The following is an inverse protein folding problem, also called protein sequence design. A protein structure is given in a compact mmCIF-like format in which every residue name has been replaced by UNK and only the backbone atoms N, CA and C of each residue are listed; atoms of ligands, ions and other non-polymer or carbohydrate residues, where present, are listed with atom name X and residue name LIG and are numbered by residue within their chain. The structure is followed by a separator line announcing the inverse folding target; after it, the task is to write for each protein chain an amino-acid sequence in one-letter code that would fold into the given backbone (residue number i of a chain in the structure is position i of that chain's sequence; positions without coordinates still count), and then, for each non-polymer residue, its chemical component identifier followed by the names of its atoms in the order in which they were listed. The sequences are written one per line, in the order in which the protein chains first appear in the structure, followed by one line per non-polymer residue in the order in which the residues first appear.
data_IF_630735359052
#
_entry.id   IF_630735359052
#
_cell.length_a   1.000
_cell.length_b   1.000
_cell.length_c   1.000
_cell.angle_alpha   90.00
_cell.angle_beta   90.00
_cell.angle_gamma   90.00
#
_symmetry.space_group_name_H-M   'P 1'
#
loop_
_entity.id
_entity.type
_entity.pdbx_description
1 polymer ?
#
# COMPACT_ATOMS: atom_id res chain seq x y z
N UNK A 1 89.65 -6.32 -11.74
CA UNK A 1 88.30 -6.36 -10.51
C UNK A 1 86.92 -5.81 -11.27
N UNK A 2 86.07 -6.56 -11.71
CA UNK A 2 85.31 -6.92 -12.20
C UNK A 2 83.36 -7.04 -11.61
N UNK A 3 83.13 -5.93 -10.91
CA UNK A 3 81.68 -6.19 -9.92
C UNK A 3 80.43 -6.48 -10.87
N UNK A 4 79.86 -7.59 -11.00
CA UNK A 4 78.91 -7.73 -11.42
C UNK A 4 77.95 -6.96 -10.69
N UNK A 5 76.82 -6.36 -10.94
CA UNK A 5 75.83 -5.66 -11.03
C UNK A 5 74.56 -6.78 -10.83
N UNK A 6 74.00 -7.83 -10.21
CA UNK A 6 72.80 -8.38 -10.17
C UNK A 6 71.77 -7.55 -10.36
N UNK A 7 71.00 -7.47 -11.19
CA UNK A 7 69.66 -7.07 -11.23
C UNK A 7 68.34 -7.63 -10.68
N UNK A 8 68.25 -7.81 -9.85
CA UNK A 8 66.99 -9.00 -9.44
C UNK A 8 65.92 -8.00 -9.69
N UNK A 9 64.96 -8.72 -10.83
CA UNK A 9 63.86 -8.26 -11.09
C UNK A 9 62.59 -8.94 -10.55
N UNK A 10 62.01 -7.97 -9.23
CA UNK A 10 60.78 -8.70 -8.59
C UNK A 10 59.63 -7.95 -10.09
N UNK A 11 59.46 -9.36 -10.02
CA UNK A 11 58.00 -9.13 -10.96
C UNK A 11 56.60 -9.61 -9.81
N UNK A 12 56.11 -8.28 -9.95
CA UNK A 12 54.73 -8.25 -8.77
C UNK A 12 53.64 -9.34 -10.11
N UNK A 13 52.83 -10.31 -9.57
CA UNK A 13 52.41 -10.67 -9.89
C UNK A 13 50.78 -10.24 -8.98
N UNK A 14 50.24 -8.98 -10.12
CA UNK A 14 48.77 -8.77 -9.49
C UNK A 14 48.01 -9.74 -10.07
N UNK A 15 48.10 -9.97 -9.04
CA UNK A 15 46.51 -11.51 -9.69
C UNK A 15 45.40 -10.52 -9.30
N UNK A 16 44.63 -10.25 -10.69
CA UNK A 16 43.24 -9.50 -10.31
C UNK A 16 42.41 -10.45 -9.94
N UNK A 17 42.28 -10.59 -8.94
CA UNK A 17 40.93 -11.46 -8.56
C UNK A 17 39.65 -10.84 -8.99
N UNK A 18 38.82 -10.82 -10.22
CA UNK A 18 37.94 -10.43 -10.63
C UNK A 18 36.31 -11.22 -10.21
N UNK A 19 36.31 -10.68 -8.62
CA UNK A 19 35.21 -10.80 -8.13
C UNK A 19 33.67 -10.48 -9.46
N UNK A 20 33.20 -11.80 -10.07
CA UNK A 20 31.88 -11.49 -10.44
C UNK A 20 31.24 -11.17 -9.72
N UNK A 21 30.76 -9.95 -9.51
CA UNK A 21 29.34 -9.60 -8.96
C UNK A 21 28.60 -9.61 -9.90
N UNK A 22 28.09 -11.08 -9.74
CA UNK A 22 26.41 -11.86 -10.08
C UNK A 22 25.79 -11.04 -9.88
N UNK A 23 25.13 -9.71 -10.30
CA UNK A 23 23.69 -8.90 -9.45
C UNK A 23 22.91 -9.81 -10.02
N UNK A 24 22.47 -11.15 -9.22
CA UNK A 24 21.36 -11.42 -10.00
C UNK A 24 20.47 -10.37 -9.22
N UNK A 25 19.23 -10.06 -10.25
CA UNK A 25 18.22 -9.33 -9.75
C UNK A 25 17.11 -10.36 -9.19
N UNK A 26 17.63 -10.43 -8.11
CA UNK A 26 16.24 -11.07 -7.12
C UNK A 26 14.79 -10.54 -7.42
N UNK A 27 14.18 -11.71 -7.72
CA UNK A 27 12.92 -10.91 -8.07
C UNK A 27 12.11 -10.13 -6.96
N UNK A 28 11.58 -9.31 -7.35
CA UNK A 28 10.38 -8.41 -6.14
C UNK A 28 9.89 -9.26 -5.14
N UNK A 29 10.31 -9.37 -3.61
CA UNK A 29 10.22 -10.11 -2.82
C UNK A 29 10.77 -11.15 -2.24
N UNK A 30 12.29 -11.31 -2.79
CA UNK A 30 13.58 -12.39 -2.22
C UNK A 30 14.41 -11.84 -1.83
N UNK A 31 14.38 -9.87 -1.30
CA UNK A 31 15.42 -9.35 -0.59
C UNK A 31 15.33 -9.94 1.27
N UNK A 32 16.70 -10.15 1.85
CA UNK A 32 16.96 -10.61 3.02
C UNK A 32 16.83 -9.58 4.09
N UNK A 33 15.74 -8.84 3.89
CA UNK A 33 15.42 -7.49 4.53
C UNK A 33 14.05 -7.73 4.91
N UNK A 34 13.87 -7.99 5.98
CA UNK A 34 11.97 -8.18 6.15
C UNK A 34 11.53 -6.75 6.24
N UNK A 35 12.07 -6.21 5.48
CA UNK A 35 11.22 -4.70 5.56
C UNK A 35 10.12 -4.38 4.76
N UNK A 36 10.03 -4.92 3.76
CA UNK A 36 8.99 -4.78 3.06
C UNK A 36 8.25 -5.69 3.64
N UNK A 37 6.72 -5.47 4.14
CA UNK A 37 5.88 -6.55 4.95
C UNK A 37 5.59 -7.17 3.66
N UNK A 38 5.74 -8.74 3.53
CA UNK A 38 5.58 -9.84 2.58
C UNK A 38 3.73 -9.71 2.44
N UNK A 39 2.79 -9.04 3.16
CA UNK A 39 1.83 -8.86 2.93
C UNK A 39 1.44 -8.16 1.63
N UNK A 40 2.36 -7.86 1.24
CA UNK A 40 2.64 -6.87 -0.22
C UNK A 40 1.41 -7.39 -0.82
N UNK A 41 -0.38 -6.90 -0.45
CA UNK A 41 -1.19 -6.99 -0.65
C UNK A 41 -1.94 -7.49 -2.50
N UNK A 42 -0.83 -8.80 -2.60
CA UNK A 42 -1.56 -9.85 -3.65
C UNK A 42 -2.86 -9.70 -3.50
N UNK A 43 -3.33 -9.60 -1.85
CA UNK A 43 -4.88 -9.74 -1.76
C UNK A 43 -5.71 -8.86 -3.11
N UNK A 44 -4.95 -8.20 -3.83
CA UNK A 44 -5.78 -7.26 -4.91
C UNK A 44 -6.13 -7.35 -6.16
N UNK A 45 -5.14 -8.93 -6.80
CA UNK A 45 -5.63 -9.43 -8.01
C UNK A 45 -6.86 -10.84 -7.61
N UNK A 46 -8.50 -9.83 -7.96
CA UNK A 46 -8.96 -10.76 -7.97
C UNK A 46 -9.50 -11.51 -9.47
N UNK A 47 -8.91 -11.11 -10.38
CA UNK A 47 -8.41 -11.88 -11.66
C UNK A 47 -9.20 -13.31 -11.31
N UNK A 48 -9.79 -14.20 -12.20
CA UNK A 48 -10.16 -15.44 -12.07
C UNK A 48 -9.24 -15.98 -12.22
N UNK A 49 -7.83 -15.95 -12.75
CA UNK A 49 -6.88 -17.01 -12.52
C UNK A 49 -6.45 -16.92 -11.06
N UNK A 50 -6.60 -16.07 -10.24
CA UNK A 50 -6.59 -16.28 -8.70
C UNK A 50 -7.00 -16.96 -7.64
N UNK A 51 -8.27 -17.78 -8.61
CA UNK A 51 -9.23 -18.36 -7.85
C UNK A 51 -8.37 -19.89 -6.68
N UNK A 52 -7.24 -19.17 -6.28
CA UNK A 52 -6.88 -19.94 -4.68
C UNK A 52 -7.24 -18.96 -3.78
N UNK A 53 -7.93 -19.86 -3.07
CA UNK A 53 -8.03 -19.32 -1.62
C UNK A 53 -6.83 -18.73 -1.09
N UNK A 54 -7.16 -17.50 -0.79
CA UNK A 54 -6.92 -16.72 0.52
C UNK A 54 -7.47 -17.07 1.19
N UNK A 55 -6.95 -18.02 2.03
CA UNK A 55 -7.76 -18.44 3.82
C UNK A 55 -7.86 -16.76 4.07
N UNK A 56 -9.32 -16.92 4.64
CA UNK A 56 -10.11 -16.35 5.58
C UNK A 56 -10.09 -14.57 5.76
N UNK A 57 -10.28 -14.25 4.77
CA UNK A 57 -11.03 -12.40 4.59
C UNK A 57 -12.33 -12.71 4.03
N UNK A 58 -12.92 -12.96 5.31
CA UNK A 58 -14.71 -13.29 5.50
C UNK A 58 -14.80 -11.96 4.61
N UNK A 59 -16.20 -12.57 4.04
CA UNK A 59 -17.03 -10.61 3.75
C UNK A 59 -16.44 -10.13 2.78
N UNK A 60 -15.51 -10.29 2.30
CA UNK A 60 -14.51 -9.42 1.00
C UNK A 60 -15.52 -9.49 -0.16
N UNK A 61 -16.30 -8.61 -0.25
CA UNK A 61 -17.60 -8.65 -1.75
C UNK A 61 -17.29 -7.15 -2.48
N UNK A 62 -16.53 -7.26 -3.39
CA UNK A 62 -16.28 -6.20 -4.26
C UNK A 62 -15.56 -5.30 -3.89
N UNK A 63 -14.35 -5.49 -3.53
CA UNK A 63 -13.27 -4.75 -3.15
C UNK A 63 -12.24 -4.09 -4.40
N UNK A 64 -11.94 -2.29 -4.13
CA UNK A 64 -11.77 -1.72 -5.11
C UNK A 64 -10.23 -0.91 -4.58
N UNK A 65 -10.01 -0.93 -3.81
CA UNK A 65 -8.82 -0.64 -3.24
C UNK A 65 -8.87 -0.83 -1.64
N UNK A 66 -7.28 -0.93 -0.96
CA UNK A 66 -6.89 -1.54 -0.06
C UNK A 66 -5.71 -0.44 0.42
N UNK A 67 -5.19 -0.25 2.28
CA UNK A 67 -4.52 0.21 2.44
C UNK A 67 -3.87 -0.21 3.61
N UNK A 68 -2.63 0.15 4.21
CA UNK A 68 -2.22 -0.57 5.38
C UNK A 68 -1.94 0.85 6.49
N UNK A 69 -2.11 0.40 7.24
CA UNK A 69 -1.55 1.31 8.47
C UNK A 69 0.18 1.26 9.29
N UNK A 70 0.94 1.72 9.49
CA UNK A 70 2.47 1.12 9.99
C UNK A 70 1.97 0.04 11.31
N UNK A 71 0.75 -0.48 11.82
CA UNK A 71 0.91 -1.06 12.12
C UNK A 71 0.73 -2.46 11.63
N UNK A 72 0.32 -2.54 10.24
CA UNK A 72 -0.18 -3.49 9.25
C UNK A 72 -1.40 -4.02 9.44
N UNK A 73 -2.22 -2.65 10.09
CA UNK A 73 -3.67 -3.23 10.04
C UNK A 73 -3.81 -3.10 8.73
N UNK A 74 -4.91 -3.77 7.77
CA UNK A 74 -5.22 -3.72 6.75
C UNK A 74 -6.91 -2.64 6.31
N UNK A 75 -7.20 -1.92 6.08
CA UNK A 75 -8.85 -1.12 5.21
C UNK A 75 -8.57 -1.16 4.43
N UNK A 76 -9.42 -1.78 4.15
CA UNK A 76 -10.67 -2.33 2.61
C UNK A 76 -11.43 -1.62 1.94
N UNK A 77 -11.60 -0.97 0.90
CA UNK A 77 -12.62 -0.16 0.74
C UNK A 77 -13.60 -0.66 -0.13
N UNK A 78 -14.49 -1.46 0.67
CA UNK A 78 -15.70 -2.31 -0.25
C UNK A 78 -17.03 -0.94 -1.17
N UNK A 79 -16.93 -1.41 -2.28
CA UNK A 79 -18.15 -1.19 -3.10
C UNK A 79 -19.41 -1.83 -2.66
N UNK A 80 -19.78 -3.53 -2.46
CA UNK A 80 -21.14 -3.52 -1.83
C UNK A 80 -22.10 -2.75 -0.74
N UNK A 81 -20.58 -2.39 0.76
CA UNK A 81 -21.17 -2.19 1.38
C UNK A 81 -21.36 -1.39 2.22
N UNK A 82 -20.61 -0.04 0.79
CA UNK A 82 -20.21 1.22 0.64
C UNK A 82 -19.09 1.99 1.81
N UNK A 83 -18.46 1.01 2.15
CA UNK A 83 -17.49 1.70 3.84
C UNK A 83 -16.19 0.89 3.86
N UNK A 84 -15.63 0.82 4.85
CA UNK A 84 -14.47 0.96 4.47
C UNK A 84 -14.25 -0.35 6.15
N UNK A 85 -13.79 -1.01 5.72
CA UNK A 85 -13.71 -2.60 7.09
C UNK A 85 -12.14 -2.82 7.44
N UNK A 86 -12.08 -2.64 8.76
CA UNK A 86 -10.67 -3.10 8.90
C UNK A 86 -10.28 -4.15 9.69
N UNK A 87 -8.74 -4.87 9.05
CA UNK A 87 -8.94 -6.08 9.23
C UNK A 87 -7.51 -6.30 10.14
N UNK A 88 -7.33 -7.09 11.01
CA UNK A 88 -6.15 -7.17 12.33
C UNK A 88 -5.01 -8.10 10.89
N UNK A 89 -3.44 -7.56 11.16
CA UNK A 89 -2.56 -8.15 10.80
C UNK A 89 -2.23 -9.58 10.82
N UNK A 90 -2.40 -9.97 11.98
CA UNK A 90 -1.99 -11.53 12.57
C UNK A 90 -2.41 -12.42 12.13
N UNK A 91 -4.26 -12.05 11.86
CA UNK A 91 -4.79 -13.40 11.63
C UNK A 91 -5.61 -13.05 10.65
N UNK A 92 -5.70 -11.99 9.59
CA UNK A 92 -6.65 -11.12 8.92
C UNK A 92 -8.60 -11.16 9.18
N UNK A 93 -8.80 -11.54 10.67
CA UNK A 93 -10.05 -11.11 11.29
C UNK A 93 -10.41 -9.73 10.51
N UNK A 94 -11.81 -9.63 10.88
CA UNK A 94 -12.37 -8.39 10.90
C UNK A 94 -12.50 -7.77 12.39
N UNK A 95 -11.74 -6.63 12.55
CA UNK A 95 -11.36 -6.03 13.67
C UNK A 95 -12.93 -5.42 14.00
N UNK A 96 -14.02 -5.97 14.55
CA UNK A 96 -15.30 -5.58 15.11
C UNK A 96 -15.12 -4.48 15.85
N UNK A 97 -14.15 -4.18 17.11
CA UNK A 97 -13.93 -2.75 18.03
C UNK A 97 -14.05 -1.88 17.30
N UNK A 98 -13.75 -1.64 15.69
CA UNK A 98 -13.21 -0.39 14.99
C UNK A 98 -14.32 -0.36 14.33
N UNK A 99 -14.64 1.63 14.45
CA UNK A 99 -15.48 2.02 13.91
C UNK A 99 -17.23 1.30 14.39
N UNK A 100 -18.44 1.16 13.61
CA UNK A 100 -19.53 0.16 13.59
C UNK A 100 -19.17 -1.65 13.31
N UNK A 101 -18.87 -2.16 14.42
CA UNK A 101 -18.45 -3.40 14.03
C UNK A 101 -18.15 -3.72 12.99
N UNK A 102 -16.71 -3.28 13.22
CA UNK A 102 -15.69 -3.07 12.33
C UNK A 102 -15.58 -2.56 10.55
N UNK A 103 -16.45 -1.54 10.77
CA UNK A 103 -17.06 -0.97 9.45
C UNK A 103 -17.15 0.70 9.48
N UNK A 104 -16.49 0.99 8.58
CA UNK A 104 -17.23 2.41 8.61
C UNK A 104 -17.63 3.12 7.46
N UNK A 105 -18.50 4.34 7.31
CA UNK A 105 -18.97 4.44 5.82
C UNK A 105 -20.35 4.12 5.36
N UNK A 106 -21.21 3.46 5.99
CA UNK A 106 -21.66 3.16 5.42
C UNK A 106 -23.06 3.95 5.60
N UNK A 107 -23.29 4.62 6.60
CA UNK A 107 -24.36 5.47 6.64
C UNK A 107 -23.88 7.28 7.28
N UNK A 108 -24.46 7.82 7.76
CA UNK A 108 -23.63 9.15 8.43
C UNK A 108 -23.36 9.96 7.83
N UNK A 109 -22.29 10.75 8.44
CA UNK A 109 -21.55 11.39 7.54
C UNK A 109 -20.23 11.64 6.96
N UNK A 110 -20.00 10.21 7.67
CA UNK A 110 -18.86 9.03 6.68
C UNK A 110 -19.41 8.49 5.50
N UNK A 111 -20.17 8.50 5.64
CA UNK A 111 -20.74 7.52 3.90
C UNK A 111 -19.98 7.61 3.43
N UNK A 112 -19.73 6.67 2.57
CA UNK A 112 -18.63 6.62 1.28
C UNK A 112 -19.54 5.93 0.12
N UNK A 113 -19.75 6.51 -0.78
CA UNK A 113 -20.76 6.05 -2.05
C UNK A 113 -19.65 5.38 -3.12
N UNK A 114 -19.58 4.71 -3.85
CA UNK A 114 -18.29 3.88 -4.62
C UNK A 114 -17.00 4.29 -3.55
N UNK A 115 -16.33 3.67 -3.17
CA UNK A 115 -14.98 4.67 -2.62
C UNK A 115 -14.01 3.58 -3.77
N UNK A 116 -13.66 4.21 -5.04
CA UNK A 116 -12.37 3.55 -5.44
C UNK A 116 -11.34 4.03 -5.04
N UNK A 117 -10.63 4.23 -4.35
CA UNK A 117 -9.45 4.70 -3.76
C UNK A 117 -9.49 4.78 -2.19
N UNK A 118 -8.20 4.05 -1.33
CA UNK A 118 -8.28 4.44 0.12
C UNK A 118 -6.53 5.09 0.37
N UNK A 119 -5.89 5.42 1.16
CA UNK A 119 -4.57 5.88 1.22
C UNK A 119 -4.72 5.77 3.01
N UNK A 120 -3.82 5.19 3.87
CA UNK A 120 -3.76 6.03 4.97
C UNK A 120 -2.57 6.87 5.19
N UNK A 121 -2.32 7.90 6.05
CA UNK A 121 -1.60 8.85 6.31
C UNK A 121 -1.37 9.53 7.89
N UNK A 122 -0.83 9.32 8.60
CA UNK A 122 -0.37 10.35 9.99
C UNK A 122 -1.81 10.31 10.24
N UNK A 123 -2.58 8.39 11.00
CA UNK A 123 -3.71 8.13 11.68
C UNK A 123 -4.67 8.30 11.07
N UNK A 124 -4.62 9.08 9.88
CA UNK A 124 -5.87 9.24 9.02
C UNK A 124 -5.92 8.37 7.78
N UNK A 125 -7.03 8.04 7.19
CA UNK A 125 -7.85 6.89 6.47
C UNK A 125 -8.87 8.39 5.28
N UNK A 126 -8.09 8.48 4.15
CA UNK A 126 -8.60 9.06 3.83
C UNK A 126 -9.37 8.12 2.32
N UNK A 127 -10.22 8.12 1.88
CA UNK A 127 -11.37 7.39 1.01
C UNK A 127 -11.93 8.22 -0.15
N UNK A 128 -11.74 8.04 -1.57
CA UNK A 128 -12.69 8.32 -2.30
C UNK A 128 -13.86 7.99 -1.97
N UNK A 129 -15.12 9.01 -1.87
CA UNK A 129 -16.32 8.77 -2.17
C UNK A 129 -16.77 8.97 -3.36
N UNK A 130 -16.96 8.53 -4.65
CA UNK A 130 -16.66 8.56 -6.28
C UNK A 130 -18.36 9.47 -6.36
N UNK A 131 -19.51 9.30 -6.27
CA UNK A 131 -20.67 9.74 -6.04
C UNK A 131 -21.12 11.00 -5.20
N UNK A 132 -20.17 11.21 -4.20
CA UNK A 132 -20.47 11.87 -3.19
C UNK A 132 -19.31 13.27 -3.66
N UNK A 133 -18.66 12.59 -4.56
CA UNK A 133 -17.53 13.89 -4.69
C UNK A 133 -16.49 14.26 -4.12
N UNK A 134 -16.35 13.70 -2.71
CA UNK A 134 -15.55 13.92 -1.51
C UNK A 134 -14.72 12.83 -1.47
N UNK A 135 -13.42 13.34 -0.71
CA UNK A 135 -12.47 12.47 -0.39
C UNK A 135 -12.87 12.52 1.30
N UNK A 136 -13.20 11.37 1.86
CA UNK A 136 -13.95 11.44 3.66
C UNK A 136 -12.24 10.80 4.39
N UNK A 137 -12.61 11.67 5.08
CA UNK A 137 -11.49 11.14 6.27
C UNK A 137 -11.91 10.85 7.74
N UNK A 138 -11.40 8.94 8.12
CA UNK A 138 -12.09 8.79 9.17
C UNK A 138 -10.18 8.17 9.93
N UNK A 139 -10.44 8.70 10.82
CA UNK A 139 -9.42 8.20 11.99
C UNK A 139 -9.02 6.71 11.85
N UNK A 140 -7.75 6.66 12.19
CA UNK A 140 -7.25 5.30 12.51
C UNK A 140 -7.51 4.90 13.75
N UNK A 141 -7.46 5.09 14.61
CA UNK A 141 -7.56 3.81 15.83
C UNK A 141 -8.70 3.68 15.89
N UNK A 142 -10.03 4.42 16.00
CA UNK A 142 -11.39 4.15 16.29
C UNK A 142 -12.68 4.60 15.35
N UNK A 143 -12.30 4.61 13.75
CA UNK A 143 -12.68 4.97 12.56
C UNK A 143 -13.82 5.85 12.93
N UNK A 144 -13.79 6.86 13.79
CA UNK A 144 -14.35 8.37 13.88
C UNK A 144 -14.18 9.08 12.90
N UNK A 145 -15.26 9.55 12.11
CA UNK A 145 -15.41 10.23 11.27
C UNK A 145 -14.95 11.85 10.90
N UNK A 146 -13.60 12.41 10.67
CA UNK A 146 -13.26 13.39 10.71
C UNK A 146 -13.30 14.23 9.41
N UNK A 147 -15.11 14.07 9.02
CA UNK A 147 -15.00 15.33 7.70
C UNK A 147 -14.71 14.96 6.53
N UNK A 148 -14.92 15.34 5.24
CA UNK A 148 -14.54 15.34 4.12
C UNK A 148 -13.37 16.22 3.37
N UNK A 149 -12.97 16.37 2.08
CA UNK A 149 -12.50 17.41 1.69
C UNK A 149 -13.19 17.17 -0.09
N UNK A 150 -13.62 18.09 0.08
CA UNK A 150 -13.98 18.29 -1.57
C UNK A 150 -13.37 18.65 -2.41
N UNK A 151 -12.78 17.58 -3.55
CA UNK A 151 -12.06 18.62 -4.98
C UNK A 151 -12.34 19.76 -5.52
N UNK A 152 -11.97 20.66 -5.35
CA UNK A 152 -11.96 22.05 -5.95
C UNK A 152 -12.52 22.61 -7.55
N UNK A 153 -12.54 21.25 -8.21
CA UNK A 153 -13.58 21.69 -9.43
C UNK A 153 -15.33 20.52 -9.11
N UNK A 154 -16.07 21.84 -9.42
CA UNK A 154 -17.01 21.29 -9.74
C UNK A 154 -17.54 19.77 -9.80
N UNK A 155 -17.55 18.73 -10.76
CA UNK A 155 -17.77 17.93 -11.18
C UNK A 155 -16.42 16.93 -11.15
N UNK A 156 -15.56 17.02 -10.08
CA UNK A 156 -14.37 16.06 -9.68
C UNK A 156 -15.19 14.83 -9.05
N UNK A 157 -14.73 13.92 -10.03
CA UNK A 157 -15.40 12.34 -9.30
C UNK A 157 -14.55 11.39 -8.43
N UNK A 158 -13.73 11.91 -7.62
CA UNK A 158 -12.37 11.23 -6.76
C UNK A 158 -12.38 9.71 -7.23
N UNK A 159 -11.00 9.34 -7.60
CA UNK A 159 -11.58 7.54 -8.23
C UNK A 159 -10.04 7.20 -7.21
N UNK A 160 -8.78 7.42 -7.60
CA UNK A 160 -7.55 7.05 -6.68
C UNK A 160 -6.85 8.10 -6.15
N UNK A 161 -6.16 7.80 -5.02
CA UNK A 161 -5.68 8.80 -4.16
C UNK A 161 -4.17 8.81 -3.90
N UNK A 162 -3.52 9.29 -3.87
CA UNK A 162 -2.16 9.30 -3.03
C UNK A 162 -1.75 10.21 -2.34
N UNK A 163 -0.88 10.02 -1.32
CA UNK A 163 -0.13 11.13 -0.59
C UNK A 163 0.96 11.29 -0.51
N UNK A 164 1.74 12.58 -1.10
CA UNK A 164 3.30 12.96 -1.52
C UNK A 164 3.64 14.42 -0.90
N UNK A 165 4.75 13.98 -0.26
CA UNK A 165 4.95 15.45 0.88
C UNK A 165 4.11 16.05 1.02
N UNK A 166 3.36 15.27 1.93
CA UNK A 166 1.93 15.97 3.04
C UNK A 166 0.68 16.83 1.89
N UNK A 167 1.34 16.44 0.72
CA UNK A 167 0.02 16.52 -0.16
C UNK A 167 -0.78 15.68 -0.59
N UNK A 168 -2.15 15.74 -0.86
CA UNK A 168 -3.10 14.86 -1.04
C UNK A 168 -3.60 15.03 -2.55
N UNK A 169 -2.89 13.65 -3.91
CA UNK A 169 -3.27 13.84 -5.21
C UNK A 169 -4.66 12.85 -5.54
N UNK A 170 -5.32 13.21 -6.10
CA UNK A 170 -6.80 12.61 -6.48
C UNK A 170 -6.78 12.21 -7.82
N UNK A 171 -7.23 11.50 -8.62
CA UNK A 171 -7.47 11.33 -9.93
C UNK A 171 -8.74 11.29 -10.32
N UNK A 172 -9.25 12.71 -10.95
CA UNK A 172 -10.76 12.61 -11.12
C UNK A 172 -11.18 11.95 -12.87
N UNK A 173 -12.34 11.90 -12.65
CA UNK A 173 -12.98 11.80 -14.43
C UNK A 173 -13.16 13.19 -15.52
N UNK A 174 -12.67 14.55 -14.95
CA UNK A 174 -12.82 15.27 -15.12
C UNK A 174 -11.27 16.04 -15.53
N UNK A 175 -10.58 14.98 -15.56
CA UNK A 175 -8.97 15.59 -15.53
C UNK A 175 -8.29 16.18 -14.57
N UNK A 176 -6.90 16.13 -14.62
CA UNK A 176 -6.19 17.04 -13.38
C UNK A 176 -6.37 18.30 -13.36
#
# INVERSE_FOLDING_TARGET
MKIKFLISTLVLFFSFVSTNVSSKILPPGTGTQADVPSNLLILLDKSGSMGWRMRNAQGLNYMYASATDSSGNIYVAQYSTYGVKKYNYSDMSNDTSWGSNGTVGRSGSCRTYYPYGIKVHNGIIYVSSYYDRRIRKIRVSDGACLGSIVPGQTYAYPRSIDIHNGHLYASTNSGL
#
